data_IF_528768543328
#
_entry.id   IF_528768543328
#
_cell.length_a   1.000
_cell.length_b   1.000
_cell.length_c   1.000
_cell.angle_alpha   90.00
_cell.angle_beta   90.00
_cell.angle_gamma   90.00
#
_symmetry.space_group_name_H-M   'P 1'
#
loop_
_entity.id
_entity.type
_entity.pdbx_description
1 polymer ?
#
# COMPACT_ATOMS: atom_id res chain seq x y z
N UNK A 1 17.43 -55.30 -28.10
CA UNK A 1 18.25 -54.78 -27.07
C UNK A 1 17.96 -53.10 -26.89
N UNK A 2 18.04 -53.04 -25.82
CA UNK A 2 17.11 -52.42 -24.66
C UNK A 2 17.37 -50.36 -25.02
N UNK A 3 16.11 -49.56 -24.50
CA UNK A 3 16.12 -48.66 -24.23
C UNK A 3 17.58 -47.77 -23.58
N UNK A 4 17.79 -46.36 -23.85
CA UNK A 4 17.22 -45.46 -22.70
C UNK A 4 16.26 -44.65 -22.65
N UNK A 5 14.98 -44.79 -21.86
CA UNK A 5 13.96 -43.72 -21.44
C UNK A 5 14.91 -42.49 -21.08
N UNK A 6 14.71 -41.06 -21.13
CA UNK A 6 15.19 -40.38 -21.09
C UNK A 6 13.72 -39.84 -19.97
N UNK A 7 13.53 -39.60 -18.75
CA UNK A 7 12.36 -39.25 -18.27
C UNK A 7 12.84 -37.79 -18.11
N UNK A 8 12.44 -36.77 -18.64
CA UNK A 8 11.81 -35.43 -18.41
C UNK A 8 11.93 -35.66 -16.62
N UNK A 9 12.70 -35.33 -15.50
CA UNK A 9 12.64 -35.53 -14.31
C UNK A 9 11.21 -34.23 -14.27
N UNK A 10 10.58 -34.06 -13.43
CA UNK A 10 9.69 -32.81 -12.64
C UNK A 10 10.42 -32.54 -11.60
N UNK A 11 11.12 -31.14 -11.40
CA UNK A 11 11.72 -30.44 -11.50
C UNK A 11 10.27 -29.27 -10.44
N UNK A 12 9.39 -30.40 -9.83
CA UNK A 12 8.49 -29.54 -8.48
C UNK A 12 9.26 -29.26 -7.75
N UNK A 13 10.28 -28.19 -8.21
CA UNK A 13 10.74 -26.82 -6.77
C UNK A 13 9.36 -26.17 -6.24
N UNK A 14 8.89 -27.10 -5.11
CA UNK A 14 7.88 -25.74 -4.71
C UNK A 14 8.74 -24.51 -4.34
N UNK A 15 8.73 -23.57 -4.99
CA UNK A 15 8.81 -22.35 -5.04
C UNK A 15 7.41 -21.58 -4.47
N UNK A 16 7.17 -20.71 -3.61
CA UNK A 16 6.83 -20.19 -3.63
C UNK A 16 6.30 -18.98 -4.98
N UNK A 17 4.89 -19.18 -5.82
CA UNK A 17 4.75 -18.52 -6.71
C UNK A 17 5.74 -17.30 -6.96
N UNK A 18 6.47 -17.35 -7.38
CA UNK A 18 7.37 -15.83 -7.75
C UNK A 18 6.35 -14.95 -8.18
N UNK A 19 5.84 -14.01 -7.19
CA UNK A 19 5.39 -13.16 -6.71
C UNK A 19 5.72 -11.81 -8.57
N UNK A 20 4.28 -12.03 -9.14
CA UNK A 20 4.74 -11.57 -10.19
C UNK A 20 5.39 -9.78 -10.68
N UNK A 21 6.94 -9.86 -10.98
CA UNK A 21 7.81 -8.70 -11.22
C UNK A 21 6.93 -7.40 -11.23
N UNK A 22 5.50 -7.41 -12.43
CA UNK A 22 4.69 -6.43 -13.38
C UNK A 22 3.74 -7.02 -13.14
N UNK A 23 2.60 -6.26 -13.19
CA UNK A 23 1.69 -6.17 -13.78
C UNK A 23 0.71 -4.65 -14.31
N UNK A 24 0.31 -5.46 -15.28
CA UNK A 24 0.06 -4.17 -16.56
C UNK A 24 -1.79 -3.94 -16.28
N UNK A 25 -2.25 -2.65 -15.72
CA UNK A 25 -3.23 -2.59 -15.31
C UNK A 25 -4.01 -1.34 -16.56
N UNK A 26 -4.98 -1.36 -16.81
CA UNK A 26 -5.36 0.35 -17.79
C UNK A 26 -5.95 0.75 -16.50
N UNK A 27 -5.01 1.74 -16.30
CA UNK A 27 -5.36 2.92 -15.66
C UNK A 27 -6.51 3.94 -15.84
N UNK A 28 -6.34 5.30 -14.99
CA UNK A 28 -7.19 6.17 -15.15
C UNK A 28 -7.23 7.05 -16.82
N UNK A 29 -8.08 7.21 -17.33
CA UNK A 29 -8.04 7.75 -18.93
C UNK A 29 -7.94 6.93 -20.16
N UNK A 30 -7.77 5.10 -19.80
CA UNK A 30 -7.38 4.64 -20.61
C UNK A 30 -5.99 4.41 -21.00
N UNK A 31 -5.31 4.91 -20.00
CA UNK A 31 -3.69 4.57 -20.04
C UNK A 31 -3.13 3.59 -19.23
N UNK A 32 -2.31 2.59 -20.37
CA UNK A 32 -1.67 1.12 -19.64
C UNK A 32 -0.99 1.55 -18.59
N UNK A 33 -1.06 1.54 -17.44
CA UNK A 33 0.17 1.58 -15.82
C UNK A 33 0.67 0.13 -15.73
N UNK A 34 2.06 0.51 -16.11
CA UNK A 34 2.17 -1.26 -15.55
C UNK A 34 3.16 -0.81 -14.00
N UNK A 35 2.30 -1.40 -13.22
CA UNK A 35 3.42 -1.47 -11.31
C UNK A 35 4.07 -2.47 -11.87
N UNK A 36 5.47 -2.44 -11.09
CA UNK A 36 6.71 -2.96 -11.05
C UNK A 36 6.86 -3.24 -9.81
N UNK A 37 8.12 -4.16 -9.51
CA UNK A 37 8.51 -4.74 -8.06
C UNK A 37 7.79 -5.15 -7.23
N UNK A 38 7.71 -4.35 -5.54
CA UNK A 38 6.78 -4.76 -4.75
C UNK A 38 5.43 -4.06 -4.53
N UNK A 39 5.23 -3.24 -5.39
CA UNK A 39 3.58 -2.84 -5.70
C UNK A 39 2.93 -3.88 -6.61
N UNK A 40 3.65 -4.63 -7.74
CA UNK A 40 3.27 -5.37 -8.47
C UNK A 40 3.15 -7.16 -7.64
N UNK A 41 3.71 -7.14 -6.90
CA UNK A 41 3.76 -7.99 -6.13
C UNK A 41 2.21 -7.85 -5.06
N UNK A 42 2.50 -6.95 -4.67
CA UNK A 42 1.29 -6.45 -3.81
C UNK A 42 0.14 -6.40 -4.02
N UNK A 43 -0.20 -5.71 -5.19
CA UNK A 43 -1.54 -5.39 -5.89
C UNK A 43 -2.01 -6.85 -6.36
N UNK A 44 -0.68 -8.08 -7.12
CA UNK A 44 -1.42 -9.62 -7.57
C UNK A 44 -1.99 -10.10 -6.28
N UNK A 45 -1.40 -9.53 -5.08
CA UNK A 45 -1.23 -10.65 -3.68
C UNK A 45 -2.59 -9.82 -2.82
N UNK A 46 -3.08 -8.81 -3.08
CA UNK A 46 -4.60 -8.30 -2.85
C UNK A 46 -5.80 -8.89 -3.07
N UNK A 47 -6.73 -8.44 -2.12
CA UNK A 47 -8.16 -8.84 -2.46
C UNK A 47 -8.87 -8.28 -2.99
N UNK A 48 -10.15 -9.13 -3.81
CA UNK A 48 -10.84 -8.55 -5.07
C UNK A 48 -11.61 -6.74 -4.05
N UNK A 49 -11.48 -7.36 -2.77
CA UNK A 49 -11.95 -5.81 -2.40
C UNK A 49 -11.23 -4.91 -1.98
N UNK A 50 -10.09 -5.44 -1.96
CA UNK A 50 -8.92 -4.57 -1.74
C UNK A 50 -8.70 -3.83 -3.32
N UNK A 51 -8.50 -4.62 -3.82
CA UNK A 51 -8.27 -4.17 -5.30
C UNK A 51 -9.43 -2.95 -5.93
N UNK A 52 -10.67 -3.68 -5.77
CA UNK A 52 -12.02 -2.80 -5.81
C UNK A 52 -12.06 -1.34 -4.76
N UNK A 53 -11.45 -0.95 -3.45
CA UNK A 53 -11.27 -0.23 -2.75
C UNK A 53 -9.95 0.69 -3.45
N UNK A 54 -9.13 0.40 -4.08
CA UNK A 54 -8.31 0.75 -4.95
C UNK A 54 -9.10 1.98 -6.12
N UNK A 55 -9.32 0.50 -6.60
CA UNK A 55 -9.54 1.39 -7.91
C UNK A 55 -8.85 1.35 -9.24
N UNK A 56 -9.02 2.45 -10.02
CA UNK A 56 -8.08 1.84 -11.42
C UNK A 56 -6.77 3.01 -10.52
N UNK A 57 -5.17 2.50 -11.47
CA UNK A 57 -4.61 3.18 -10.79
C UNK A 57 -4.25 5.02 -11.51
N UNK A 58 -3.58 5.87 -10.88
CA UNK A 58 -4.03 6.84 -11.87
C UNK A 58 -2.12 6.99 -12.09
N UNK A 59 -2.47 8.05 -13.37
CA UNK A 59 -1.75 7.66 -14.45
C UNK A 59 -0.33 9.00 -14.58
N UNK A 60 0.59 9.00 -14.78
CA UNK A 60 1.36 9.87 -14.50
C UNK A 60 2.64 10.00 -13.44
N UNK A 61 3.97 10.75 -13.95
CA UNK A 61 5.15 10.40 -13.35
C UNK A 61 4.93 10.93 -11.76
N UNK A 62 3.99 12.10 -11.29
CA UNK A 62 3.12 11.89 -10.09
C UNK A 62 2.61 11.07 -9.30
N UNK A 63 1.99 10.88 -9.75
CA UNK A 63 1.08 9.58 -9.27
C UNK A 63 1.80 8.44 -8.95
N UNK A 64 3.30 8.05 -9.89
CA UNK A 64 3.70 6.81 -9.51
C UNK A 64 5.33 6.86 -9.42
N UNK A 65 6.37 6.42 -8.35
CA UNK A 65 7.64 6.62 -8.89
C UNK A 65 8.37 6.35 -7.37
N UNK A 66 9.66 6.81 -7.22
CA UNK A 66 10.68 6.41 -6.19
C UNK A 66 10.41 7.68 -5.26
N UNK A 67 10.31 8.21 -4.23
CA UNK A 67 10.70 9.36 -3.49
C UNK A 67 12.08 9.13 -2.97
N UNK A 68 12.68 10.49 -2.70
CA UNK A 68 14.05 10.90 -2.32
C UNK A 68 14.26 9.79 -1.29
N UNK A 69 13.68 9.37 -0.17
CA UNK A 69 13.88 8.51 1.13
C UNK A 69 14.05 6.87 0.32
N UNK A 70 13.15 6.62 -1.54
CA UNK A 70 13.85 5.52 -1.65
C UNK A 70 12.49 4.75 -1.62
N UNK A 71 11.22 5.54 -0.73
CA UNK A 71 10.03 4.41 -0.84
C UNK A 71 9.46 4.79 -2.28
N UNK A 72 8.90 3.44 -3.01
CA UNK A 72 8.35 3.65 -3.68
C UNK A 72 6.90 3.61 -3.66
N UNK A 73 5.70 4.17 -4.69
CA UNK A 73 4.63 4.01 -4.12
C UNK A 73 3.89 3.94 -5.59
N UNK A 74 3.01 3.47 -5.49
CA UNK A 74 1.49 4.07 -6.82
C UNK A 74 0.40 4.26 -6.33
N UNK A 75 -0.59 5.36 -6.82
CA UNK A 75 -1.19 6.39 -6.77
C UNK A 75 -2.89 5.38 -7.06
N UNK A 76 -3.83 5.07 -6.67
CA UNK A 76 -5.13 4.66 -6.84
C UNK A 76 -6.32 5.88 -6.82
N UNK A 77 -7.38 5.23 -7.70
CA UNK A 77 -8.57 6.67 -7.29
C UNK A 77 -9.00 6.39 -5.99
N UNK A 78 -9.05 5.49 -5.46
CA UNK A 78 -9.21 5.08 -4.02
C UNK A 78 -8.31 4.76 -2.99
N UNK A 79 -7.08 4.63 -3.38
CA UNK A 79 -6.06 4.19 -2.54
C UNK A 79 -4.34 4.79 -3.25
N UNK A 80 -3.56 4.13 -2.24
CA UNK A 80 -2.33 4.19 -2.88
C UNK A 80 -1.54 2.76 -1.95
N UNK A 81 -0.86 1.72 -3.13
CA UNK A 81 0.47 1.23 -2.57
C UNK A 81 1.65 1.67 -2.07
N UNK A 82 2.51 1.65 -1.32
CA UNK A 82 3.66 1.96 -0.80
C UNK A 82 4.78 0.70 -0.64
N UNK A 83 5.63 1.04 -0.60
CA UNK A 83 6.76 0.30 -0.73
C UNK A 83 8.01 0.75 0.09
N UNK A 84 8.56 0.59 1.36
CA UNK A 84 9.78 1.50 1.63
C UNK A 84 10.74 1.78 0.90
N UNK A 85 11.34 0.50 -0.31
CA UNK A 85 11.96 0.64 -1.25
C UNK A 85 11.57 -0.64 -2.59
N UNK A 86 12.63 -0.22 -3.37
CA UNK A 86 12.24 -1.15 -5.05
C UNK A 86 12.49 -2.11 -5.04
N UNK A 87 13.08 -2.86 -3.64
CA UNK A 87 13.84 -4.41 -4.08
C UNK A 87 12.90 -5.47 -4.03
N UNK A 88 13.06 -6.60 -4.61
CA UNK A 88 12.66 -7.67 -4.01
C UNK A 88 12.56 -8.30 -3.09
N UNK A 89 11.02 -8.58 -2.37
CA UNK A 89 10.77 -9.30 -1.39
C UNK A 89 10.70 -7.89 -0.73
N UNK A 90 10.22 -6.64 -0.64
CA UNK A 90 10.18 -5.63 0.13
C UNK A 90 8.81 -5.54 -0.03
N UNK A 91 8.10 -5.84 1.74
CA UNK A 91 6.74 -6.07 1.89
C UNK A 91 6.19 -4.37 0.93
N UNK A 92 4.93 -4.23 0.37
CA UNK A 92 4.23 -3.13 0.48
C UNK A 92 2.90 -3.11 0.38
N UNK A 93 1.86 -2.25 1.21
CA UNK A 93 0.96 -1.83 1.45
C UNK A 93 0.25 -1.02 1.09
N UNK A 94 -1.41 -1.19 1.34
CA UNK A 94 -2.36 -0.58 0.78
C UNK A 94 -3.01 -0.09 1.85
N UNK A 95 -3.15 1.65 1.47
CA UNK A 95 -4.19 2.35 1.91
C UNK A 95 -5.07 2.98 1.39
N UNK A 96 -6.21 2.80 1.88
CA UNK A 96 -7.43 3.11 1.34
C UNK A 96 -8.12 4.29 2.51
N UNK A 97 -9.75 3.83 1.62
CA UNK A 97 -10.64 4.78 2.50
C UNK A 97 -10.51 5.87 3.48
N UNK A 98 -11.24 6.08 4.69
CA UNK A 98 -11.28 6.93 5.75
C UNK A 98 -9.73 7.28 6.38
N UNK A 99 -9.52 5.96 6.63
CA UNK A 99 -7.94 5.60 7.00
C UNK A 99 -6.69 6.54 6.04
N UNK A 100 -6.89 6.14 4.43
CA UNK A 100 -6.06 7.28 3.76
C UNK A 100 -6.48 8.55 3.65
N UNK A 101 -7.46 9.36 3.74
CA UNK A 101 -8.03 10.13 4.20
C UNK A 101 -7.47 11.27 5.35
N UNK A 102 -7.33 10.76 6.10
CA UNK A 102 -6.68 10.70 7.52
C UNK A 102 -5.14 11.15 7.83
N UNK A 103 -4.72 9.56 6.87
CA UNK A 103 -2.85 10.11 6.66
C UNK A 103 -2.44 10.92 5.92
N UNK A 104 -3.51 11.66 4.50
CA UNK A 104 -3.27 12.40 4.11
C UNK A 104 -3.64 13.72 4.88
N UNK A 105 -3.73 14.25 5.76
CA UNK A 105 -4.40 15.20 6.22
C UNK A 105 -3.07 15.72 6.59
N UNK A 106 -2.40 16.94 6.36
CA UNK A 106 -1.51 17.52 6.57
C UNK A 106 -1.50 17.96 8.34
N UNK A 107 -0.30 17.40 8.49
CA UNK A 107 0.40 17.64 10.01
C UNK A 107 1.18 18.16 10.22
N UNK A 108 1.78 18.74 11.82
CA UNK A 108 2.86 19.25 12.19
C UNK A 108 3.76 18.14 12.66
N UNK A 109 4.62 18.45 13.34
CA UNK A 109 5.80 16.94 13.82
C UNK A 109 4.91 16.93 15.41
N UNK A 110 3.78 17.56 15.35
CA UNK A 110 3.45 16.30 16.56
C UNK A 110 2.27 15.67 16.57
N UNK A 111 2.16 15.72 15.03
CA UNK A 111 1.05 14.95 14.59
C UNK A 111 -0.55 15.76 14.58
N UNK A 112 -0.70 17.21 15.09
CA UNK A 112 -2.05 17.76 15.08
C UNK A 112 -2.14 18.61 13.21
N UNK A 113 -3.25 18.39 13.29
CA UNK A 113 -3.48 19.17 11.62
C UNK A 113 -3.20 20.43 11.66
N UNK A 114 -2.12 21.32 10.40
CA UNK A 114 -1.97 22.16 10.14
C UNK A 114 -1.70 22.45 8.87
N UNK A 115 -1.74 23.39 8.40
CA UNK A 115 -1.52 23.81 7.31
C UNK A 115 -0.09 24.11 6.55
N UNK A 116 0.60 23.82 7.65
CA UNK A 116 2.13 24.43 7.33
C UNK A 116 2.86 22.78 7.32
N UNK A 117 1.84 22.01 7.55
CA UNK A 117 2.42 20.95 7.95
C UNK A 117 2.68 19.75 6.70
N UNK A 118 2.98 18.37 7.04
CA UNK A 118 3.44 17.33 6.06
C UNK A 118 2.33 16.84 5.89
N UNK A 119 2.27 15.70 5.11
CA UNK A 119 1.12 14.20 5.04
C UNK A 119 1.61 13.39 4.55
N UNK A 120 0.66 12.11 4.28
CA UNK A 120 1.29 10.92 3.10
C UNK A 120 2.76 10.13 4.03
N UNK A 121 3.78 9.56 3.47
CA UNK A 121 4.78 9.26 3.78
C UNK A 121 5.87 10.37 4.30
N UNK A 122 5.24 11.84 3.65
CA UNK A 122 6.54 12.30 4.27
C UNK A 122 5.92 13.08 5.46
N UNK A 123 4.82 12.88 5.82
CA UNK A 123 3.80 13.59 7.40
C UNK A 123 4.73 12.86 8.27
N UNK A 124 4.09 13.52 9.63
CA UNK A 124 4.55 12.73 10.91
C UNK A 124 4.31 11.05 11.63
N UNK A 125 3.15 10.66 10.71
CA UNK A 125 3.07 9.02 10.52
C UNK A 125 3.89 8.43 9.63
N UNK A 126 4.64 9.04 8.93
CA UNK A 126 5.35 8.22 8.34
C UNK A 126 4.74 6.89 7.12
N UNK A 127 5.98 5.94 6.54
CA UNK A 127 5.52 4.92 5.69
C UNK A 127 4.40 3.99 6.40
N UNK A 128 3.28 3.34 5.47
CA UNK A 128 2.64 2.52 6.28
C UNK A 128 3.26 1.19 6.17
N UNK A 129 3.12 0.29 7.23
CA UNK A 129 3.57 -0.97 7.77
C UNK A 129 2.94 -2.46 7.96
N UNK A 130 1.50 -1.86 7.84
CA UNK A 130 0.41 -2.49 7.79
C UNK A 130 -0.95 -2.32 6.40
N UNK A 131 -1.31 -2.99 5.83
CA UNK A 131 -2.62 -3.02 5.30
C UNK A 131 -3.22 -2.85 6.07
N UNK A 132 -4.83 -2.26 6.10
CA UNK A 132 -6.24 -2.24 6.55
C UNK A 132 -6.15 -3.43 7.26
N UNK A 133 -6.30 -3.61 8.60
CA UNK A 133 -6.75 -5.15 8.80
C UNK A 133 -8.23 -4.58 9.88
N UNK A 134 -8.94 -5.99 10.00
CA UNK A 134 -10.20 -5.68 10.66
C UNK A 134 -9.97 -6.25 12.24
N UNK A 135 -10.03 -5.10 13.00
CA UNK A 135 -9.73 -5.52 14.81
C UNK A 135 -10.80 -5.05 15.31
N UNK A 136 -12.01 -6.22 15.83
CA UNK A 136 -13.02 -6.33 16.44
C UNK A 136 -14.07 -4.79 15.19
N UNK A 137 -14.68 -3.98 16.38
CA UNK A 137 -15.31 -3.01 15.15
C UNK A 137 -14.75 -1.76 13.99
N UNK A 138 -13.31 -2.21 13.99
CA UNK A 138 -12.52 -1.32 13.57
C UNK A 138 -11.90 -1.50 12.65
N UNK A 139 -11.66 -0.90 11.12
CA UNK A 139 -10.52 -1.01 10.44
C UNK A 139 -9.06 -0.02 10.96
N UNK A 140 -8.31 -1.14 11.17
CA UNK A 140 -6.57 -0.26 11.45
C UNK A 140 -5.55 -0.97 10.65
N UNK A 141 -4.95 0.34 10.36
CA UNK A 141 -3.50 0.35 9.50
C UNK A 141 -2.20 0.98 10.80
N UNK A 142 -1.22 0.37 10.41
CA UNK A 142 -0.04 0.73 11.43
C UNK A 142 0.41 1.48 9.93
N UNK A 143 2.22 2.09 10.77
CA UNK A 143 2.66 2.90 9.91
C UNK A 143 3.92 3.39 10.85
N UNK A 144 5.32 3.89 10.45
CA UNK A 144 6.39 3.60 11.44
C UNK A 144 6.45 4.44 12.36
N UNK A 145 5.68 5.32 12.43
CA UNK A 145 5.43 6.86 13.37
C UNK A 145 3.62 6.41 14.34
N UNK A 146 3.06 5.63 13.85
CA UNK A 146 1.65 5.29 14.45
C UNK A 146 1.12 4.67 13.99
N UNK A 147 -0.42 5.14 13.98
CA UNK A 147 -1.59 3.93 13.96
C UNK A 147 -2.65 4.79 13.45
N UNK A 148 -3.66 4.31 12.18
CA UNK A 148 -5.07 4.95 12.49
C UNK A 148 -5.93 4.01 12.65
N UNK A 149 -6.68 4.07 13.24
CA UNK A 149 -8.11 3.44 13.81
C UNK A 149 -9.64 4.12 12.70
N UNK A 150 -10.17 3.30 11.91
CA UNK A 150 -11.52 3.58 11.29
C UNK A 150 -12.54 2.77 11.59
N UNK A 151 -13.70 3.34 12.71
CA UNK A 151 -14.61 2.99 12.97
C UNK A 151 -15.89 3.29 12.10
N UNK A 152 -16.42 1.60 11.21
CA UNK A 152 -17.16 1.44 9.96
C UNK A 152 -18.82 2.09 10.78
N UNK A 153 -18.82 1.94 11.91
CA UNK A 153 -20.24 2.01 12.85
C UNK A 153 -20.66 3.28 13.20
N UNK A 154 -19.75 4.14 13.38
CA UNK A 154 -19.72 5.26 14.31
C UNK A 154 -19.17 6.30 13.30
N UNK A 155 -18.27 5.93 12.48
CA UNK A 155 -17.92 7.13 11.66
C UNK A 155 -16.60 7.80 12.38
N UNK A 156 -15.85 7.09 13.26
CA UNK A 156 -14.86 7.75 14.34
C UNK A 156 -13.67 7.51 13.68
N UNK A 157 -12.63 8.11 13.14
CA UNK A 157 -11.27 8.27 13.13
C UNK A 157 -10.02 8.77 14.35
N UNK A 158 -9.53 7.86 14.91
CA UNK A 158 -8.28 7.67 15.32
C UNK A 158 -7.15 7.83 15.00
N UNK A 159 -6.59 8.89 15.01
CA UNK A 159 -5.59 8.50 14.73
C UNK A 159 -4.03 8.66 16.20
N UNK A 160 -3.13 7.97 16.23
CA UNK A 160 -1.86 7.97 16.90
C UNK A 160 -1.07 8.07 16.62
N UNK A 161 -0.15 9.12 16.88
CA UNK A 161 1.24 9.71 16.23
C UNK A 161 1.91 9.41 17.54
N UNK A 162 2.95 8.90 17.90
CA UNK A 162 4.67 8.68 18.57
C UNK A 162 3.58 8.09 20.12
N UNK A 163 2.74 7.45 19.53
CA UNK A 163 2.00 6.75 21.17
C UNK A 163 0.65 8.05 22.08
N UNK A 164 0.82 8.73 21.15
CA UNK A 164 0.08 10.20 21.50
C UNK A 164 -1.60 10.29 20.53
N UNK A 165 -2.36 10.20 20.86
CA UNK A 165 -3.60 10.43 20.50
C UNK A 165 -3.69 12.12 19.43
N UNK A 166 -4.06 11.71 18.34
CA UNK A 166 -4.03 13.31 17.72
C UNK A 166 -5.42 13.52 17.60
N UNK A 167 -5.87 14.94 16.84
CA UNK A 167 -7.12 15.21 16.10
C UNK A 167 -7.02 14.54 15.02
N UNK A 168 -7.80 13.64 14.22
CA UNK A 168 -8.31 13.29 13.06
C UNK A 168 -7.84 14.28 12.06
N UNK A 169 -8.55 15.51 11.82
CA UNK A 169 -8.72 16.52 11.02
C UNK A 169 -10.00 16.07 10.07
N UNK A 170 -10.43 14.87 10.31
CA UNK A 170 -11.99 14.88 9.51
C UNK A 170 -13.23 15.17 10.43
#
# INVERSE_FOLDING_TARGET
MPSPEVGLIATTSSAAPAQPAEVKLIGERDVEVTLTGPIAAKYSSASESQKQALGKPLTGDHNAGTRESGAVFQQFQGGAIIAKNNQAGTPAFIVVGKIRDAWNIQRDADGTPSITGNNGSAGPLGLPTSDENTEGDRLVSTFEHGKIEYNAKSGEVAVTVNGKVVPSGL
#
